data_IF_888348047255
#
_entry.id   IF_888348047255
#
_cell.length_a   1.000
_cell.length_b   1.000
_cell.length_c   1.000
_cell.angle_alpha   90.00
_cell.angle_beta   90.00
_cell.angle_gamma   90.00
#
_symmetry.space_group_name_H-M   'P 1'
#
loop_
_entity.id
_entity.type
_entity.pdbx_description
1 polymer ?
#
# COMPACT_ATOMS: atom_id res chain seq x y z
N UNK A 1 -37.20 10.43 -15.43
CA UNK A 1 -36.30 8.98 -14.49
C UNK A 1 -34.66 8.40 -14.66
N UNK A 2 -34.43 9.30 -14.34
CA UNK A 2 -32.93 9.46 -13.71
C UNK A 2 -32.59 7.61 -13.60
N UNK A 3 -31.86 6.77 -13.74
CA UNK A 3 -31.58 5.48 -13.77
C UNK A 3 -30.85 5.87 -12.48
N UNK A 4 -31.01 5.82 -11.41
CA UNK A 4 -29.64 5.79 -10.04
C UNK A 4 -29.27 4.57 -9.81
N UNK A 5 -28.39 4.09 -11.05
CA UNK A 5 -27.30 2.77 -10.77
C UNK A 5 -25.87 2.87 -10.94
N UNK A 6 -25.17 3.85 -10.30
CA UNK A 6 -23.67 3.25 -9.66
C UNK A 6 -23.48 3.19 -8.74
N UNK A 7 -24.19 2.26 -7.65
CA UNK A 7 -23.36 1.89 -6.19
C UNK A 7 -23.00 0.34 -6.51
N UNK A 8 -21.39 0.69 -6.78
CA UNK A 8 -21.13 -0.78 -6.92
C UNK A 8 -19.78 -0.43 -7.93
N UNK A 9 -18.65 0.51 -7.80
CA UNK A 9 -17.45 0.04 -6.49
C UNK A 9 -16.58 1.33 -6.87
N UNK A 10 -16.11 1.42 -5.16
CA UNK A 10 -16.11 3.27 -4.72
C UNK A 10 -14.07 2.90 -5.43
N UNK A 11 -13.68 1.77 -5.50
CA UNK A 11 -12.04 1.86 -5.85
C UNK A 11 -11.81 1.66 -7.44
N UNK A 12 -11.03 2.51 -7.43
CA UNK A 12 -10.12 2.28 -8.45
C UNK A 12 -8.43 2.19 -8.63
N UNK A 13 -8.32 0.76 -9.15
CA UNK A 13 -6.28 0.37 -8.54
C UNK A 13 -5.83 1.35 -9.41
N UNK A 14 -4.64 1.75 -8.24
CA UNK A 14 -3.92 2.24 -8.91
C UNK A 14 -2.56 1.53 -8.37
N UNK A 15 -1.58 2.26 -9.17
CA UNK A 15 0.23 1.75 -8.10
C UNK A 15 0.54 3.51 -7.98
N UNK A 16 0.87 3.60 -7.07
CA UNK A 16 1.42 4.95 -6.44
C UNK A 16 2.78 4.69 -6.61
N UNK A 17 3.52 5.75 -6.96
CA UNK A 17 5.04 5.95 -6.88
C UNK A 17 5.15 6.36 -5.63
N UNK A 18 6.35 5.65 -4.81
CA UNK A 18 6.36 5.78 -3.20
C UNK A 18 8.15 6.84 -3.26
N UNK A 19 8.41 7.23 -4.13
CA UNK A 19 9.30 9.02 -4.05
C UNK A 19 8.56 9.57 -2.92
N UNK A 20 7.95 8.85 -2.29
CA UNK A 20 7.23 10.24 -1.37
C UNK A 20 7.21 10.05 0.10
N UNK A 21 6.76 10.90 0.96
CA UNK A 21 6.57 10.30 2.63
C UNK A 21 5.41 9.58 3.10
N UNK A 22 5.52 8.54 3.56
CA UNK A 22 4.64 8.02 4.36
C UNK A 22 4.66 8.25 5.51
N UNK A 23 3.23 9.00 6.56
CA UNK A 23 3.18 9.08 7.66
C UNK A 23 2.51 7.85 8.18
N UNK A 24 3.16 7.27 9.58
CA UNK A 24 2.61 6.34 10.49
C UNK A 24 1.99 7.13 11.89
N UNK A 25 0.92 6.90 11.94
CA UNK A 25 0.09 7.19 13.32
C UNK A 25 0.34 6.08 14.12
N UNK A 26 0.92 5.93 15.22
CA UNK A 26 0.90 4.67 16.34
C UNK A 26 2.47 3.84 16.22
N UNK A 27 2.92 3.70 16.96
CA UNK A 27 3.90 2.58 17.20
C UNK A 27 3.67 0.75 17.49
N UNK A 28 1.99 0.91 17.94
CA UNK A 28 1.88 -0.64 18.27
C UNK A 28 2.51 -1.57 17.08
N UNK A 29 1.96 -2.68 17.82
CA UNK A 29 2.07 -4.32 17.11
C UNK A 29 1.09 -4.01 15.02
N UNK A 30 0.12 -3.53 15.07
CA UNK A 30 -0.33 -2.46 13.77
C UNK A 30 0.43 -1.93 12.81
N UNK A 31 1.66 -0.60 13.57
CA UNK A 31 1.63 0.20 12.70
C UNK A 31 3.34 -0.45 12.59
N UNK A 32 3.72 -1.37 13.41
CA UNK A 32 5.22 -2.34 12.65
C UNK A 32 4.82 -3.65 11.98
N UNK A 33 3.72 -3.89 11.97
CA UNK A 33 3.69 -4.89 10.89
C UNK A 33 2.95 -3.88 9.21
N UNK A 34 2.60 -3.20 9.20
CA UNK A 34 2.46 -1.92 8.27
C UNK A 34 3.68 -1.28 7.96
N UNK A 35 4.71 -0.99 8.56
CA UNK A 35 5.97 -0.30 8.43
C UNK A 35 6.82 -1.65 7.41
N UNK A 36 7.25 -2.81 8.59
CA UNK A 36 7.88 -3.95 7.53
C UNK A 36 7.08 -4.01 6.09
N UNK A 37 6.13 -4.03 5.48
CA UNK A 37 5.58 -4.20 4.25
C UNK A 37 5.99 -3.02 3.27
N UNK A 38 5.94 -1.63 4.12
CA UNK A 38 6.13 -0.71 3.40
C UNK A 38 7.68 -0.60 3.13
N UNK A 39 8.24 -0.85 4.28
CA UNK A 39 9.75 -1.16 3.64
C UNK A 39 10.56 -1.59 2.31
N UNK A 40 9.43 -2.75 2.06
CA UNK A 40 9.89 -3.27 0.82
C UNK A 40 9.66 -2.12 -0.69
N UNK A 41 8.94 -1.11 -0.21
CA UNK A 41 8.75 -0.03 -1.20
C UNK A 41 9.40 1.37 -1.47
N UNK A 42 9.33 1.52 0.12
CA UNK A 42 10.15 3.11 0.52
C UNK A 42 10.72 2.66 1.55
N UNK A 43 11.56 3.40 1.77
CA UNK A 43 12.35 4.18 3.17
C UNK A 43 11.85 5.33 3.75
N UNK A 44 11.42 6.04 3.07
CA UNK A 44 10.95 7.66 3.40
C UNK A 44 9.67 6.90 4.11
N UNK A 45 9.41 6.66 5.68
CA UNK A 45 8.62 6.33 6.29
C UNK A 45 9.14 7.47 7.63
N UNK A 46 7.98 8.24 8.10
CA UNK A 46 8.02 8.81 9.09
C UNK A 46 6.99 7.79 10.08
N UNK A 47 6.98 7.89 11.37
CA UNK A 47 5.94 7.33 12.15
C UNK A 47 6.45 7.84 13.42
N UNK A 48 5.07 8.34 14.02
CA UNK A 48 5.18 9.35 15.24
C UNK A 48 4.12 8.62 16.08
N UNK A 49 4.49 8.67 17.42
CA UNK A 49 3.75 7.85 18.59
C UNK A 49 4.41 7.90 20.01
N UNK A 50 3.83 7.91 21.14
CA UNK A 50 4.05 8.23 22.15
C UNK A 50 4.82 6.52 23.09
N UNK A 51 4.40 5.99 22.14
CA UNK A 51 5.38 4.71 22.54
C UNK A 51 5.63 3.82 21.49
N UNK A 52 6.66 2.79 21.08
CA UNK A 52 6.87 2.08 19.98
C UNK A 52 7.33 0.99 20.43
N UNK A 53 6.51 -0.18 19.98
CA UNK A 53 7.34 -1.98 20.13
C UNK A 53 8.83 -1.94 19.93
N UNK A 54 9.05 -2.86 21.00
CA UNK A 54 10.20 -2.80 21.06
C UNK A 54 11.13 -3.44 19.70
N UNK A 55 10.38 -3.76 19.11
CA UNK A 55 11.13 -4.27 17.31
C UNK A 55 11.10 -2.96 16.69
N UNK A 56 10.27 -1.78 16.81
CA UNK A 56 11.12 -1.19 16.43
C UNK A 56 12.47 -0.10 16.60
N UNK A 57 13.52 -1.16 17.73
CA UNK A 57 14.38 -0.15 17.83
C UNK A 57 15.51 -1.09 16.53
N UNK A 58 15.22 -2.09 16.37
CA UNK A 58 16.00 -2.53 15.19
C UNK A 58 15.20 -2.13 13.26
N UNK A 59 14.12 -1.24 13.31
CA UNK A 59 14.01 -0.62 12.15
C UNK A 59 14.58 0.75 11.71
N UNK A 60 15.17 0.86 10.94
CA UNK A 60 15.87 2.32 10.14
C UNK A 60 14.56 2.86 9.58
N UNK A 61 13.72 3.80 10.48
CA UNK A 61 12.87 4.81 10.19
C UNK A 61 12.66 5.62 10.91
N UNK A 62 12.18 7.04 10.72
CA UNK A 62 12.25 8.46 10.80
C UNK A 62 11.08 7.77 12.10
N UNK A 63 11.53 7.68 13.56
CA UNK A 63 10.67 8.14 14.59
C UNK A 63 10.24 9.36 15.42
N UNK A 64 9.32 9.71 15.68
CA UNK A 64 9.09 10.79 16.04
C UNK A 64 8.54 10.31 17.55
N UNK A 65 8.94 10.23 18.65
CA UNK A 65 8.22 10.04 20.16
C UNK A 65 7.41 11.54 20.79
N UNK A 66 6.28 10.88 20.21
CA UNK A 66 4.96 12.36 20.78
C UNK A 66 3.37 11.93 21.07
N UNK A 67 2.49 12.18 21.61
CA UNK A 67 1.54 11.79 22.01
C UNK A 67 0.71 13.08 20.63
N UNK A 68 -0.03 12.06 19.94
CA UNK A 68 -0.82 12.83 18.96
C UNK A 68 -2.14 13.34 19.44
N UNK A 69 -2.62 14.32 18.60
CA UNK A 69 -3.96 14.68 19.15
C UNK A 69 -4.52 15.75 17.91
N UNK A 70 -5.58 16.32 17.65
CA UNK A 70 -6.57 16.85 16.26
C UNK A 70 -5.61 18.07 16.50
N UNK A 71 -5.23 18.74 17.34
CA UNK A 71 -4.03 20.17 17.25
C UNK A 71 -3.29 20.12 16.74
N UNK A 72 -2.25 18.82 17.26
CA UNK A 72 -0.58 18.81 16.68
C UNK A 72 -0.35 17.93 15.47
N UNK A 73 -1.71 17.09 15.58
CA UNK A 73 -1.47 16.23 13.84
C UNK A 73 -0.61 17.08 12.82
N UNK A 74 -1.58 17.79 12.56
CA UNK A 74 -0.85 18.69 11.09
C UNK A 74 -0.22 19.07 10.59
N UNK A 75 0.94 19.36 12.01
CA UNK A 75 2.57 19.43 12.17
C UNK A 75 2.94 18.49 11.58
N UNK A 76 2.86 17.13 11.49
CA UNK A 76 3.48 16.22 10.92
C UNK A 76 3.41 15.96 9.23
N UNK A 77 2.17 16.68 8.82
CA UNK A 77 2.05 16.73 7.77
C UNK A 77 3.18 17.45 6.68
N UNK A 78 3.63 17.06 5.32
CA UNK A 78 4.45 17.55 4.64
C UNK A 78 3.92 17.77 3.06
N UNK A 79 4.29 18.48 2.39
CA UNK A 79 3.75 18.89 1.27
C UNK A 79 4.41 17.19 0.15
N UNK A 80 5.14 16.98 0.50
CA UNK A 80 5.86 15.53 0.27
C UNK A 80 5.18 14.35 0.99
N UNK A 81 4.42 14.28 1.87
CA UNK A 81 3.38 13.57 2.60
C UNK A 81 2.21 12.96 1.30
N UNK A 82 2.68 11.48 0.80
CA UNK A 82 1.77 10.81 0.10
C UNK A 82 0.35 10.03 0.47
N UNK A 83 0.51 9.55 1.70
CA UNK A 83 -0.70 9.36 2.49
C UNK A 83 -0.24 8.99 4.01
N UNK A 84 -1.34 8.90 4.72
CA UNK A 84 -1.14 8.08 6.39
C UNK A 84 -1.77 7.24 6.40
N UNK A 85 -1.04 6.62 7.22
CA UNK A 85 -1.42 4.97 7.79
C UNK A 85 -1.94 5.91 9.60
N UNK A 86 -3.37 5.72 9.78
CA UNK A 86 -3.65 5.74 11.61
C UNK A 86 -3.50 4.22 12.09
N UNK A 87 -3.22 4.17 13.15
CA UNK A 87 -3.12 2.86 13.38
C UNK A 87 -3.06 2.62 14.87
N UNK A 88 -4.29 4.19 15.43
CA UNK A 88 -4.32 4.51 17.30
C UNK A 88 -5.66 3.42 17.81
N UNK A 89 -5.65 3.03 18.95
CA UNK A 89 -6.31 2.31 19.40
C UNK A 89 -7.62 2.89 19.90
N UNK A 90 -7.14 4.71 19.88
CA UNK A 90 -8.50 5.55 20.03
C UNK A 90 -9.39 5.83 18.20
N UNK A 91 -10.27 4.99 18.61
CA UNK A 91 -11.25 4.93 16.70
C UNK A 91 -11.49 6.55 16.95
N UNK A 92 -12.18 6.98 17.70
CA UNK A 92 -12.57 8.63 17.75
C UNK A 92 -11.77 9.81 16.98
N UNK A 93 -10.30 9.46 17.70
CA UNK A 93 -9.06 10.30 17.44
C UNK A 93 -9.02 9.97 16.09
N UNK A 94 -8.99 9.04 15.13
CA UNK A 94 -8.57 8.19 13.88
C UNK A 94 -9.15 9.15 12.77
N UNK A 95 -10.93 9.10 13.77
CA UNK A 95 -11.66 9.70 12.65
C UNK A 95 -11.57 10.83 12.54
N UNK A 96 -11.20 11.85 13.76
CA UNK A 96 -10.65 13.07 13.78
C UNK A 96 -9.43 13.29 12.72
N UNK A 97 -8.48 12.64 13.06
CA UNK A 97 -7.09 12.88 12.24
C UNK A 97 -7.40 12.26 10.32
N UNK A 98 -7.96 11.11 10.70
CA UNK A 98 -9.05 11.16 9.15
C UNK A 98 -9.34 12.34 8.46
N UNK A 99 -10.14 13.26 9.14
CA UNK A 99 -10.96 14.55 8.42
C UNK A 99 -10.25 15.18 8.08
N UNK A 100 -8.96 15.53 8.91
CA UNK A 100 -7.74 16.43 8.51
C UNK A 100 -6.35 16.30 7.45
N UNK A 101 -6.51 14.80 7.42
CA UNK A 101 -6.13 14.34 6.08
C UNK A 101 -6.95 15.13 4.88
N UNK A 102 -8.40 14.79 5.24
CA UNK A 102 -9.27 15.00 3.90
C UNK A 102 -8.94 16.43 3.37
N UNK A 103 -9.35 17.24 4.21
CA UNK A 103 -9.10 18.75 4.49
C UNK A 103 -7.56 19.64 3.69
N UNK A 104 -6.56 18.27 4.07
CA UNK A 104 -5.04 18.90 3.60
C UNK A 104 -5.06 17.76 2.45
N UNK A 105 -5.93 17.21 2.09
CA UNK A 105 -6.21 16.69 0.32
C UNK A 105 -4.90 15.47 0.38
N UNK A 106 -4.62 14.84 1.45
CA UNK A 106 -3.61 13.67 1.70
C UNK A 106 -4.49 12.38 1.86
N UNK A 107 -4.18 11.59 1.36
CA UNK A 107 -5.12 9.61 0.73
C UNK A 107 -4.67 9.59 2.77
N UNK A 108 -5.68 8.62 3.32
CA UNK A 108 -5.51 8.16 4.51
C UNK A 108 -5.60 6.73 4.74
N UNK A 109 -5.50 5.97 5.34
CA UNK A 109 -5.88 4.56 5.30
C UNK A 109 -5.77 4.43 6.95
N UNK A 110 -7.15 4.62 7.20
CA UNK A 110 -7.53 3.91 9.14
C UNK A 110 -7.44 2.76 8.75
N UNK A 111 -6.57 2.28 10.02
CA UNK A 111 -6.64 0.16 10.45
C UNK A 111 -7.77 -0.02 10.69
N UNK A 112 -8.57 -1.42 10.25
CA UNK A 112 -9.83 -1.75 10.24
C UNK A 112 -11.38 -0.61 10.07
N UNK A 113 -11.11 0.28 9.40
CA UNK A 113 -11.82 1.48 9.12
C UNK A 113 -12.06 1.70 7.70
N UNK A 114 -12.68 0.79 7.15
CA UNK A 114 -13.11 1.29 5.66
C UNK A 114 -13.96 2.69 4.90
N UNK A 115 -14.65 2.80 6.20
CA UNK A 115 -15.59 3.97 5.57
C UNK A 115 -15.17 5.33 5.69
N UNK A 116 -13.95 5.91 6.93
CA UNK A 116 -13.47 6.50 6.71
C UNK A 116 -11.87 6.83 5.93
N UNK A 117 -11.48 5.83 5.51
CA UNK A 117 -10.40 5.41 4.48
C UNK A 117 -10.21 5.50 3.01
N UNK A 118 -9.55 6.76 2.46
CA UNK A 118 -9.54 6.62 1.19
C UNK A 118 -8.75 6.01 0.34
N UNK A 119 -7.64 4.71 0.95
CA UNK A 119 -6.82 4.05 0.14
C UNK A 119 -7.20 2.64 0.98
N UNK A 120 -7.19 1.41 0.72
CA UNK A 120 -7.17 0.84 1.43
C UNK A 120 -5.47 -0.31 0.71
N UNK A 121 -5.09 -1.55 1.80
CA UNK A 121 -3.55 -1.94 1.73
C UNK A 121 -4.09 -3.52 1.16
N UNK A 122 -3.68 -4.09 0.00
CA UNK A 122 -4.01 -5.01 -1.02
C UNK A 122 -2.55 -6.20 -0.63
N UNK A 123 -3.63 -7.64 -0.78
CA UNK A 123 -2.41 -8.55 -0.83
C UNK A 123 -1.52 -8.43 -1.62
N UNK A 124 -0.37 -8.18 -1.77
CA UNK A 124 0.66 -7.72 -2.70
C UNK A 124 1.93 -9.10 -3.27
N UNK A 125 1.70 -9.20 -4.07
CA UNK A 125 3.06 -9.96 -4.99
C UNK A 125 3.77 -9.22 -5.88
N UNK A 126 5.75 -9.62 -5.36
CA UNK A 126 6.14 -8.23 -5.78
C UNK A 126 7.35 -9.43 -6.05
N UNK A 127 7.59 -8.93 -7.71
CA UNK A 127 8.57 -10.09 -7.98
C UNK A 127 9.70 -8.90 -8.51
N UNK A 128 10.63 -9.31 -9.85
CA UNK A 128 11.36 -8.32 -10.28
C UNK A 128 11.13 -7.78 -11.87
N UNK A 129 10.22 -7.79 -11.69
CA UNK A 129 9.71 -7.75 -13.23
C UNK A 129 7.81 -7.42 -12.87
N UNK A 130 7.39 -8.16 -12.10
CA UNK A 130 6.19 -7.86 -12.02
C UNK A 130 5.80 -7.61 -10.64
N UNK A 131 4.76 -6.48 -10.41
CA UNK A 131 3.53 -6.22 -8.95
C UNK A 131 2.78 -6.41 -9.54
N UNK A 132 2.21 -7.16 -8.34
CA UNK A 132 0.71 -7.52 -8.56
C UNK A 132 -0.34 -7.31 -7.19
N UNK A 133 -0.94 -6.57 -7.25
CA UNK A 133 -1.90 -6.13 -6.08
C UNK A 133 -3.49 -6.96 -6.15
N UNK A 134 -3.89 -8.16 -5.31
CA UNK A 134 -5.18 -8.19 -5.16
C UNK A 134 -5.82 -7.95 -4.04
N UNK A 135 -7.23 -7.40 -4.10
CA UNK A 135 -8.05 -6.50 -3.57
C UNK A 135 -9.82 -7.68 -3.79
N UNK A 136 -9.97 -7.73 -2.06
CA UNK A 136 -11.35 -8.26 -2.56
C UNK A 136 -12.32 -7.07 -1.86
N UNK A 137 -11.36 -6.03 -1.83
CA UNK A 137 -12.04 -4.38 -1.80
C UNK A 137 -12.33 -4.05 -0.16
N UNK A 138 -11.47 -4.95 0.79
CA UNK A 138 -11.82 -4.74 1.90
C UNK A 138 -13.01 -5.93 2.48
N UNK A 139 -13.27 -6.49 1.65
CA UNK A 139 -14.48 -7.42 2.42
C UNK A 139 -14.14 -8.78 2.68
N UNK A 140 -13.25 -9.20 1.78
CA UNK A 140 -12.70 -10.61 2.29
C UNK A 140 -10.64 -10.78 2.53
N UNK A 141 -9.79 -10.15 3.23
CA UNK A 141 -8.42 -10.09 3.50
C UNK A 141 -8.42 -11.07 3.55
N UNK A 142 -9.01 -12.33 3.96
CA UNK A 142 -8.30 -14.04 4.36
C UNK A 142 -8.52 -14.86 3.30
N UNK A 143 -9.61 -13.92 2.04
CA UNK A 143 -9.58 -14.94 0.97
C UNK A 143 -8.35 -14.02 -0.15
N UNK A 144 -7.79 -13.02 -0.22
CA UNK A 144 -6.89 -12.56 -1.01
C UNK A 144 -5.40 -12.55 -0.68
N UNK A 145 -5.46 -12.88 0.67
CA UNK A 145 -4.32 -13.44 0.84
C UNK A 145 -4.12 -14.92 0.78
N UNK A 146 -5.17 -15.72 0.82
CA UNK A 146 -5.09 -16.99 0.14
C UNK A 146 -4.66 -17.46 -1.53
N UNK A 147 -5.65 -16.66 -2.14
CA UNK A 147 -5.23 -16.41 -3.48
C UNK A 147 -3.69 -16.15 -3.98
N UNK A 148 -3.06 -14.98 -3.39
CA UNK A 148 -1.96 -14.85 -3.36
C UNK A 148 -0.99 -15.40 -3.40
N UNK A 149 -1.59 -16.66 -2.54
CA UNK A 149 -0.51 -17.76 -1.97
C UNK A 149 -0.67 -18.71 -3.46
N UNK A 150 -2.01 -19.07 -3.54
CA UNK A 150 -2.22 -20.01 -5.13
C UNK A 150 -1.56 -19.52 -5.83
N UNK A 151 -1.50 -18.41 -6.03
CA UNK A 151 -0.78 -17.85 -7.31
C UNK A 151 0.58 -17.32 -7.38
N UNK A 152 1.53 -17.75 -6.69
CA UNK A 152 2.67 -16.86 -6.27
C UNK A 152 3.56 -17.53 -7.57
N UNK A 153 3.67 -19.05 -6.87
CA UNK A 153 4.24 -20.10 -8.40
C UNK A 153 4.31 -19.92 -9.66
N UNK A 154 2.76 -19.61 -10.34
CA UNK A 154 2.44 -19.22 -11.08
C UNK A 154 3.36 -17.82 -11.46
N UNK A 155 3.05 -17.19 -10.85
CA UNK A 155 3.49 -15.74 -11.08
C UNK A 155 4.84 -15.73 -11.06
N UNK A 156 5.79 -16.74 -10.87
CA UNK A 156 7.48 -16.94 -10.74
C UNK A 156 8.06 -16.86 -11.69
N UNK A 157 7.09 -18.27 -12.70
CA UNK A 157 7.19 -18.28 -14.14
C UNK A 157 6.72 -17.10 -15.09
N UNK A 158 5.84 -16.62 -14.60
CA UNK A 158 5.50 -15.09 -15.64
C UNK A 158 6.63 -14.08 -15.18
N UNK A 159 7.13 -13.99 -13.97
CA UNK A 159 8.17 -13.04 -13.89
C UNK A 159 9.33 -13.19 -15.26
N UNK A 160 9.90 -14.59 -15.05
CA UNK A 160 10.62 -15.07 -16.33
C UNK A 160 10.12 -14.51 -17.59
N UNK A 161 9.08 -14.91 -17.99
CA UNK A 161 8.46 -14.20 -19.08
C UNK A 161 8.35 -12.86 -19.46
N UNK A 162 8.17 -12.24 -18.33
CA UNK A 162 8.04 -10.63 -18.55
C UNK A 162 9.87 -9.81 -18.76
N UNK A 163 10.88 -10.78 -18.00
CA UNK A 163 11.90 -10.35 -18.25
C UNK A 163 12.66 -10.54 -19.62
N UNK A 164 12.29 -11.69 -20.06
CA UNK A 164 12.67 -12.29 -21.69
C UNK A 164 11.69 -10.97 -22.80
N UNK A 165 10.28 -10.80 -22.33
CA UNK A 165 9.91 -9.88 -23.24
C UNK A 165 10.55 -8.04 -22.91
N UNK A 166 10.68 -8.18 -21.76
CA UNK A 166 11.36 -6.59 -21.76
C UNK A 166 12.85 -6.17 -22.23
N UNK A 167 13.66 -7.47 -21.79
CA UNK A 167 14.72 -7.39 -23.07
C UNK A 167 14.61 -7.62 -24.13
N UNK A 168 13.84 -7.80 -24.97
CA UNK A 168 13.20 -7.99 -26.40
C UNK A 168 12.66 -6.60 -26.84
N UNK A 169 11.78 -5.93 -26.10
CA UNK A 169 11.80 -4.70 -26.01
C UNK A 169 13.05 -3.89 -26.37
N UNK A 170 13.91 -4.23 -25.44
CA UNK A 170 14.85 -3.02 -25.62
C UNK A 170 15.95 -3.35 -26.56
N UNK A 171 15.72 -4.60 -27.08
CA UNK A 171 16.85 -4.89 -28.22
C UNK A 171 15.62 -4.51 -29.66
N UNK A 172 14.64 -3.79 -29.70
CA UNK A 172 13.82 -3.54 -31.05
C UNK A 172 13.23 -4.72 -31.67
N UNK A 173 12.94 -6.02 -31.00
CA UNK A 173 12.62 -6.90 -31.15
C UNK A 173 11.10 -7.30 -31.65
N UNK A 174 10.59 -7.92 -32.09
CA UNK A 174 9.17 -7.90 -32.33
C UNK A 174 8.78 -9.20 -31.05
N UNK A 175 7.87 -7.73 -30.25
CA UNK A 175 7.24 -8.98 -28.80
C UNK A 175 6.49 -10.20 -29.05
N UNK A 176 5.64 -9.83 -30.30
CA UNK A 176 4.56 -10.86 -30.61
C UNK A 176 5.52 -12.50 -30.64
N UNK A 177 6.44 -12.16 -31.32
CA UNK A 177 7.14 -13.44 -32.06
C UNK A 177 7.68 -13.65 -31.05
N UNK A 178 8.52 -13.19 -29.74
CA UNK A 178 8.96 -13.19 -28.34
C UNK A 178 8.31 -14.18 -28.03
N UNK A 179 6.60 -13.94 -27.51
CA UNK A 179 5.78 -14.10 -26.48
C UNK A 179 5.47 -15.34 -27.12
N UNK A 180 4.93 -15.65 -28.72
CA UNK A 180 5.08 -16.65 -29.05
C UNK A 180 5.94 -17.98 -29.11
N UNK A 181 7.49 -17.76 -28.90
CA UNK A 181 8.54 -18.38 -28.60
C UNK A 181 8.26 -18.96 -27.42
N UNK A 182 8.37 -18.01 -26.15
CA UNK A 182 8.20 -18.40 -25.04
C UNK A 182 7.18 -19.35 -24.52
N UNK A 183 5.81 -19.18 -25.16
CA UNK A 183 4.29 -19.98 -24.92
C UNK A 183 4.90 -21.51 -25.68
N UNK A 184 5.82 -21.57 -26.64
CA UNK A 184 6.79 -23.22 -27.15
C UNK A 184 7.46 -23.57 -26.27
N UNK A 185 8.01 -23.18 -25.21
CA UNK A 185 9.35 -23.12 -24.33
C UNK A 185 10.55 -22.64 -24.69
N UNK A 186 10.13 -21.22 -25.62
CA UNK A 186 11.31 -20.56 -26.37
C UNK A 186 11.40 -21.37 -28.22
#
# INVERSE_FOLDING_TARGET
MITLFIRGYLYFPIILNTDKEVLIVGGGNVALRKTKKLLEFTEDITIVSSEFHSEFDSINVKKIKKEINEYNFSSFLSEKTAFVVLCLNNKELNKKLSSICKEHKIMVNVVDDKDISDIIFPAVIQKDKLLIAISTKGECPFYSKKLKEEIAEFIDKKDQDAKILIDSRKKGNNLDDTYNKIKRGL
#
